data_IF_382226282147
#
_entry.id   IF_382226282147
#
_cell.length_a   1.000
_cell.length_b   1.000
_cell.length_c   1.000
_cell.angle_alpha   90.00
_cell.angle_beta   90.00
_cell.angle_gamma   90.00
#
_symmetry.space_group_name_H-M   'P 1'
#
loop_
_entity.id
_entity.type
_entity.pdbx_description
1 polymer ?
#
# COMPACT_ATOMS: atom_id res chain seq x y z
N UNK A 1 17.17 -25.71 35.10
CA UNK A 1 16.51 -26.80 34.77
C UNK A 1 15.37 -26.87 34.87
N UNK A 2 14.92 -27.15 33.82
CA UNK A 2 13.21 -27.17 33.92
C UNK A 2 13.04 -28.65 34.19
N UNK A 3 12.39 -29.14 35.16
CA UNK A 3 11.88 -30.58 35.58
C UNK A 3 10.68 -31.15 34.59
N UNK A 4 11.41 -32.05 33.47
CA UNK A 4 10.82 -32.70 32.79
C UNK A 4 9.46 -32.86 33.15
N UNK A 5 9.22 -33.36 34.44
CA UNK A 5 8.04 -34.38 35.09
C UNK A 5 6.98 -33.11 35.83
N UNK A 6 7.15 -32.04 35.54
CA UNK A 6 6.67 -30.60 35.65
C UNK A 6 5.96 -30.69 34.44
N UNK A 7 6.19 -30.73 33.42
CA UNK A 7 6.10 -30.25 32.14
C UNK A 7 4.40 -31.26 31.56
N UNK A 8 4.08 -32.36 32.01
CA UNK A 8 3.50 -33.61 31.95
C UNK A 8 1.98 -33.14 32.72
N UNK A 9 1.83 -31.97 33.77
CA UNK A 9 1.23 -31.45 34.99
C UNK A 9 0.28 -30.55 33.94
N UNK A 10 -0.60 -30.38 34.73
CA UNK A 10 -1.67 -29.45 34.54
C UNK A 10 -1.27 -28.03 34.30
N UNK A 11 -0.17 -27.61 35.02
CA UNK A 11 -0.10 -26.77 35.35
C UNK A 11 1.35 -25.93 34.32
N UNK A 12 2.58 -26.98 34.13
CA UNK A 12 3.03 -27.47 32.63
C UNK A 12 1.97 -26.97 31.32
N UNK A 13 1.45 -27.40 31.14
CA UNK A 13 0.57 -27.49 30.11
C UNK A 13 0.18 -26.02 30.21
N UNK A 14 -0.30 -25.63 31.03
CA UNK A 14 -1.09 -24.13 31.19
C UNK A 14 0.35 -22.79 30.74
N UNK A 15 1.13 -23.16 31.17
CA UNK A 15 2.47 -23.05 30.89
C UNK A 15 3.33 -22.47 29.66
N UNK A 16 3.01 -23.95 28.87
CA UNK A 16 3.29 -24.06 27.78
C UNK A 16 2.07 -23.44 26.39
N UNK A 17 0.92 -23.36 26.64
CA UNK A 17 -0.07 -22.87 25.87
C UNK A 17 0.02 -21.24 26.01
N UNK A 18 -0.08 -20.85 27.27
CA UNK A 18 0.53 -18.87 27.51
C UNK A 18 2.07 -18.80 26.35
N UNK A 19 3.10 -19.42 26.49
CA UNK A 19 3.81 -19.29 25.44
C UNK A 19 3.43 -19.34 24.15
N UNK A 20 2.98 -20.66 23.88
CA UNK A 20 2.93 -20.51 22.48
C UNK A 20 1.76 -19.61 22.00
N UNK A 21 0.90 -18.96 22.40
CA UNK A 21 0.11 -17.93 22.32
C UNK A 21 0.83 -16.41 22.03
N UNK A 22 1.79 -16.14 23.24
CA UNK A 22 2.84 -15.18 23.22
C UNK A 22 3.32 -15.09 21.92
N UNK A 23 4.21 -16.07 21.64
CA UNK A 23 4.77 -16.41 20.15
C UNK A 23 4.08 -15.86 18.99
N UNK A 24 3.19 -16.82 18.95
CA UNK A 24 2.04 -16.46 17.57
C UNK A 24 2.01 -15.05 17.42
N UNK A 25 1.45 -14.48 18.95
CA UNK A 25 0.92 -12.88 18.29
C UNK A 25 2.06 -12.48 18.36
N UNK A 26 2.98 -12.52 18.59
CA UNK A 26 4.61 -11.82 18.00
C UNK A 26 4.65 -11.82 16.78
N UNK A 27 4.79 -13.39 15.96
CA UNK A 27 4.64 -13.31 14.83
C UNK A 27 4.03 -12.81 13.89
N UNK A 28 2.78 -12.72 14.43
CA UNK A 28 1.53 -11.98 13.38
C UNK A 28 2.02 -10.62 13.60
N UNK A 29 2.32 -9.64 14.57
CA UNK A 29 2.80 -8.42 14.56
C UNK A 29 4.17 -8.39 14.18
N UNK A 30 4.98 -9.16 13.45
CA UNK A 30 6.07 -9.40 12.53
C UNK A 30 5.51 -9.32 10.82
N UNK A 31 4.69 -9.99 11.27
CA UNK A 31 4.36 -10.03 9.32
C UNK A 31 3.32 -8.79 8.89
N UNK A 32 2.62 -8.68 10.00
CA UNK A 32 1.79 -7.05 10.06
C UNK A 32 2.45 -6.03 9.72
N UNK A 33 3.16 -5.56 10.90
CA UNK A 33 3.81 -4.54 11.09
C UNK A 33 5.54 -4.60 10.50
N UNK A 34 5.79 -3.38 10.25
CA UNK A 34 7.05 -3.14 9.96
C UNK A 34 7.89 -2.67 11.03
N UNK A 35 8.93 -3.57 11.69
CA UNK A 35 9.80 -3.15 12.65
C UNK A 35 10.49 -1.40 12.28
N UNK A 36 10.88 -0.95 13.44
CA UNK A 36 11.75 0.14 12.93
C UNK A 36 13.16 0.36 13.66
N UNK A 37 13.46 -0.21 14.74
CA UNK A 37 14.15 0.09 15.82
C UNK A 37 15.34 -1.39 15.62
N UNK A 38 16.42 -0.84 16.17
CA UNK A 38 17.59 -2.17 16.25
C UNK A 38 16.75 -3.74 16.71
N UNK A 39 17.54 -4.60 16.52
CA UNK A 39 17.13 -6.11 17.12
C UNK A 39 17.52 -5.70 18.74
N UNK A 40 18.70 -5.25 18.93
CA UNK A 40 19.13 -5.12 20.67
C UNK A 40 17.99 -4.52 21.37
N UNK A 41 17.44 -3.04 20.67
CA UNK A 41 16.31 -2.64 21.09
C UNK A 41 14.60 -2.93 21.43
N UNK A 42 14.70 -3.84 20.07
CA UNK A 42 13.58 -4.55 20.17
C UNK A 42 13.14 -5.78 20.91
N UNK A 43 14.49 -6.50 21.47
CA UNK A 43 14.43 -7.62 22.59
C UNK A 43 14.48 -6.44 24.31
N UNK A 44 15.35 -5.85 24.24
CA UNK A 44 15.02 -5.10 25.38
C UNK A 44 13.76 -4.67 25.62
N UNK A 45 13.05 -4.35 24.80
CA UNK A 45 11.35 -3.62 24.95
C UNK A 45 10.74 -5.02 25.28
N UNK A 46 10.85 -5.80 24.71
CA UNK A 46 9.76 -6.85 25.24
C UNK A 46 10.67 -7.48 26.64
N UNK A 47 11.59 -7.77 27.03
CA UNK A 47 12.03 -8.34 28.20
C UNK A 47 11.80 -7.34 29.19
N UNK A 48 11.97 -6.01 29.39
CA UNK A 48 11.04 -4.85 30.52
C UNK A 48 10.02 -4.98 30.39
N UNK A 49 9.13 -4.94 29.01
CA UNK A 49 7.25 -5.15 28.75
C UNK A 49 7.12 -6.54 30.20
N UNK A 50 7.76 -7.78 30.19
CA UNK A 50 7.78 -8.43 30.44
C UNK A 50 7.93 -8.66 31.95
N UNK A 51 9.32 -7.81 32.61
CA UNK A 51 9.86 -8.03 33.40
C UNK A 51 8.99 -7.02 34.65
N UNK A 52 8.38 -6.14 33.68
CA UNK A 52 6.71 -5.65 34.51
C UNK A 52 5.80 -6.04 34.24
N UNK A 53 5.13 -6.62 33.47
CA UNK A 53 3.96 -7.62 33.55
C UNK A 53 4.68 -8.73 34.63
N UNK A 54 5.26 -9.65 34.80
CA UNK A 54 5.79 -10.16 35.83
C UNK A 54 5.86 -9.46 37.24
N UNK A 55 5.84 -8.42 37.66
CA UNK A 55 6.27 -7.85 38.87
C UNK A 55 4.59 -7.44 39.21
N UNK A 56 4.21 -6.72 38.25
CA UNK A 56 2.01 -6.35 37.99
C UNK A 56 1.76 -7.00 38.85
N UNK A 57 2.31 -8.67 37.85
CA UNK A 57 1.39 -10.00 38.65
C UNK A 57 1.45 -10.10 40.05
N UNK A 58 2.70 -10.04 40.71
CA UNK A 58 2.97 -10.02 42.01
C UNK A 58 2.35 -9.45 42.57
N UNK A 59 2.15 -7.95 42.33
CA UNK A 59 1.27 -7.02 43.09
C UNK A 59 -0.36 -7.36 43.07
N UNK A 60 -0.41 -7.56 41.74
CA UNK A 60 -2.11 -8.20 41.51
C UNK A 60 -2.82 -9.29 41.59
N UNK A 61 -1.37 -10.17 42.98
CA UNK A 61 -1.90 -11.60 43.39
C UNK A 61 -2.73 -11.77 44.76
N UNK A 62 -2.88 -10.66 45.10
CA UNK A 62 -3.70 -10.53 46.31
C UNK A 62 -5.47 -10.66 45.86
N UNK A 63 -5.78 -9.84 44.34
CA UNK A 63 -6.92 -9.66 44.39
C UNK A 63 -7.95 -10.66 43.64
N UNK A 64 -7.00 -11.71 43.64
CA UNK A 64 -7.80 -13.07 43.13
C UNK A 64 -8.20 -12.92 41.75
N UNK A 65 -7.81 -12.51 40.71
CA UNK A 65 -8.29 -11.56 39.94
C UNK A 65 -9.20 -13.51 38.66
N UNK A 66 -10.11 -13.69 38.02
CA UNK A 66 -9.98 -14.77 37.22
C UNK A 66 -8.97 -15.21 36.33
N UNK A 67 -8.59 -16.23 35.96
CA UNK A 67 -7.60 -16.94 35.43
C UNK A 67 -7.60 -15.91 33.86
N UNK A 68 -8.57 -15.83 33.26
CA UNK A 68 -9.06 -14.95 31.96
C UNK A 68 -8.79 -13.81 32.12
N UNK A 69 -9.36 -13.23 32.65
CA UNK A 69 -9.16 -11.65 33.26
C UNK A 69 -7.29 -11.10 33.05
N UNK A 70 -6.99 -12.26 34.55
CA UNK A 70 -5.32 -12.18 34.08
C UNK A 70 -4.71 -12.33 33.17
N UNK A 71 -5.13 -13.22 31.70
CA UNK A 71 -4.46 -13.16 31.10
C UNK A 71 -4.91 -11.65 29.81
N UNK A 72 -6.35 -11.68 29.60
CA UNK A 72 -6.39 -10.18 29.13
C UNK A 72 -5.82 -9.18 29.22
N UNK A 73 -5.86 -8.75 30.48
CA UNK A 73 -4.88 -7.61 31.45
C UNK A 73 -3.34 -7.45 31.10
N UNK A 74 -2.71 -9.10 30.97
CA UNK A 74 -1.38 -8.71 31.09
C UNK A 74 -1.21 -8.85 29.13
N UNK A 75 -2.40 -9.56 28.80
CA UNK A 75 -1.77 -9.46 27.37
C UNK A 75 -2.10 -8.56 26.73
N UNK A 76 -2.81 -7.25 27.16
CA UNK A 76 -2.85 -6.11 26.81
C UNK A 76 -1.71 -4.98 27.10
N UNK A 77 -1.40 -4.99 27.89
CA UNK A 77 0.08 -4.30 28.10
C UNK A 77 1.56 -4.49 26.96
N UNK A 78 1.49 -5.65 26.37
CA UNK A 78 1.98 -5.85 24.99
C UNK A 78 1.94 -5.01 24.00
N UNK A 79 0.76 -3.94 24.24
CA UNK A 79 0.91 -3.10 23.25
C UNK A 79 1.92 -2.28 23.08
N UNK A 80 2.54 -1.87 24.55
CA UNK A 80 3.10 -0.53 24.99
C UNK A 80 4.70 -0.99 24.04
N UNK A 81 5.16 -2.23 24.05
CA UNK A 81 6.18 -2.73 22.83
C UNK A 81 6.16 -2.57 21.86
N UNK A 82 4.90 -2.83 20.94
CA UNK A 82 4.53 -2.59 20.34
C UNK A 82 4.40 -1.29 19.29
N UNK A 83 3.81 -0.34 20.35
CA UNK A 83 4.18 1.18 19.68
C UNK A 83 5.52 1.31 20.08
N UNK A 84 6.33 1.20 20.37
CA UNK A 84 7.67 1.49 20.57
C UNK A 84 8.30 1.00 19.46
N UNK A 85 8.47 -0.30 19.09
CA UNK A 85 9.15 -1.06 17.79
C UNK A 85 9.02 -0.84 16.88
N UNK A 86 7.20 -0.63 16.51
CA UNK A 86 7.23 -0.78 14.58
C UNK A 86 6.88 0.82 14.23
N UNK A 87 6.96 0.39 13.33
CA UNK A 87 7.18 1.79 12.31
C UNK A 87 5.81 2.90 12.00
N UNK A 88 4.90 2.45 11.79
CA UNK A 88 3.33 2.11 11.44
C UNK A 88 2.80 3.57 12.74
N UNK A 89 1.84 4.07 11.73
CA UNK A 89 0.86 4.91 12.82
C UNK A 89 0.60 4.56 14.34
N UNK A 90 0.27 5.48 15.29
CA UNK A 90 -0.37 4.62 16.42
C UNK A 90 -1.49 4.08 16.51
N UNK A 91 -2.59 4.20 15.62
CA UNK A 91 -3.87 4.30 15.44
C UNK A 91 -3.95 2.67 14.67
N UNK A 92 -2.64 2.49 13.62
CA UNK A 92 -2.46 0.87 12.90
C UNK A 92 -1.80 -0.10 13.70
N UNK A 93 -0.96 0.56 14.36
CA UNK A 93 -0.68 -0.31 15.61
C UNK A 93 -1.55 -0.96 16.72
N UNK A 94 -2.28 -0.13 17.28
CA UNK A 94 -3.66 -0.43 18.08
C UNK A 94 -4.57 -1.39 17.11
N UNK A 95 -4.77 -0.74 16.37
CA UNK A 95 -6.04 -1.52 15.03
C UNK A 95 -5.38 -3.46 15.11
N UNK A 96 -4.22 -3.43 14.71
CA UNK A 96 -3.30 -4.77 14.16
C UNK A 96 -2.54 -5.29 16.02
N UNK A 97 -2.82 -4.58 16.28
CA UNK A 97 -2.75 -5.58 18.26
C UNK A 97 -3.79 -6.01 18.12
N UNK A 98 -5.41 -5.61 18.50
CA UNK A 98 -6.62 -5.86 18.62
C UNK A 98 -6.89 -6.94 17.90
N UNK A 99 -6.54 -6.49 16.47
CA UNK A 99 -7.10 -7.81 15.67
C UNK A 99 -6.61 -8.97 15.99
N UNK A 100 -5.41 -8.92 15.91
CA UNK A 100 -4.50 -10.36 15.99
C UNK A 100 -4.94 -11.15 17.48
N UNK A 101 -5.05 -10.27 18.50
CA UNK A 101 -5.35 -10.21 19.61
C UNK A 101 -6.36 -11.28 20.03
N UNK A 102 -7.75 -10.39 19.32
CA UNK A 102 -9.06 -11.15 19.34
C UNK A 102 -9.08 -12.32 18.28
N UNK A 103 -8.29 -12.57 16.91
CA UNK A 103 -7.98 -13.40 16.49
C UNK A 103 -7.48 -14.84 17.38
N UNK A 104 -6.52 -14.87 18.16
CA UNK A 104 -5.90 -15.44 19.09
C UNK A 104 -6.99 -16.08 20.32
N UNK A 105 -7.73 -15.19 20.77
CA UNK A 105 -8.23 -15.37 22.03
C UNK A 105 -9.72 -16.23 21.39
N UNK A 106 -10.06 -16.14 20.18
CA UNK A 106 -10.95 -16.77 19.68
C UNK A 106 -11.09 -17.93 19.30
N UNK A 107 -9.34 -18.16 18.86
CA UNK A 107 -9.32 -19.64 18.46
C UNK A 107 -9.38 -20.55 20.25
N UNK A 108 -8.70 -19.75 21.20
CA UNK A 108 -8.30 -20.12 21.95
C UNK A 108 -9.72 -20.70 22.81
N UNK A 109 -11.04 -19.77 23.01
CA UNK A 109 -11.98 -20.08 23.71
C UNK A 109 -12.75 -20.83 22.43
N UNK A 110 -12.70 -21.36 21.45
CA UNK A 110 -13.30 -21.75 20.28
C UNK A 110 -12.94 -23.56 21.26
N UNK A 111 -11.54 -23.46 21.17
CA UNK A 111 -11.00 -24.87 21.30
C UNK A 111 -11.65 -25.62 22.63
N UNK A 112 -11.21 -24.63 23.85
CA UNK A 112 -11.72 -24.56 25.35
C UNK A 112 -13.09 -25.16 25.29
N UNK A 113 -14.40 -24.37 24.28
CA UNK A 113 -15.32 -24.78 24.33
C UNK A 113 -15.50 -26.25 23.62
N UNK A 114 -15.07 -26.43 22.74
CA UNK A 114 -15.22 -27.93 21.53
C UNK A 114 -14.59 -28.82 23.01
N UNK A 115 -13.71 -29.06 23.67
CA UNK A 115 -13.23 -29.38 25.05
C UNK A 115 -14.15 -30.12 25.72
N UNK A 116 -15.03 -29.03 26.00
CA UNK A 116 -16.22 -29.31 26.96
C UNK A 116 -17.27 -29.86 26.42
N UNK A 117 -17.46 -29.96 24.99
CA UNK A 117 -18.66 -31.03 24.15
C UNK A 117 -18.18 -32.31 24.34
N UNK A 118 -16.88 -32.45 23.52
CA UNK A 118 -16.27 -33.81 23.18
C UNK A 118 -16.27 -34.65 24.40
N UNK A 119 -15.73 -34.28 25.49
CA UNK A 119 -15.01 -34.77 26.55
C UNK A 119 -14.20 -34.17 27.67
N UNK A 120 -14.57 -34.29 28.77
CA UNK A 120 -14.31 -33.76 30.21
C UNK A 120 -12.31 -33.92 29.97
N UNK A 121 -11.63 -34.33 29.41
CA UNK A 121 -10.25 -34.26 29.07
C UNK A 121 -9.77 -32.65 29.33
N UNK A 122 -8.54 -32.69 29.84
CA UNK A 122 -7.80 -31.58 30.16
C UNK A 122 -8.14 -30.18 29.22
N UNK A 123 -9.02 -29.50 29.28
CA UNK A 123 -9.74 -28.26 28.09
C UNK A 123 -8.46 -27.39 28.08
N UNK A 124 -7.00 -27.62 29.08
CA UNK A 124 -5.45 -26.90 28.59
C UNK A 124 -4.69 -27.45 26.93
N UNK A 125 -5.30 -28.79 26.98
CA UNK A 125 -4.92 -29.82 25.68
C UNK A 125 -5.57 -29.50 24.47
N UNK A 126 -6.82 -28.93 24.48
CA UNK A 126 -7.86 -28.42 23.24
C UNK A 126 -7.25 -27.04 23.44
N UNK A 127 -7.48 -26.20 23.73
CA UNK A 127 -6.67 -24.73 24.08
C UNK A 127 -4.64 -24.85 23.15
N UNK A 128 -4.15 -26.10 23.77
CA UNK A 128 -2.98 -26.29 22.71
C UNK A 128 -2.76 -26.45 21.50
N UNK A 129 -3.98 -27.48 21.36
CA UNK A 129 -4.53 -27.84 19.82
C UNK A 129 -4.88 -26.50 19.08
N UNK A 130 -5.95 -25.71 19.62
CA UNK A 130 -6.01 -24.54 18.71
C UNK A 130 -5.18 -23.18 18.62
N UNK A 131 -4.33 -23.23 19.47
CA UNK A 131 -2.74 -22.31 19.02
C UNK A 131 -1.68 -22.94 18.25
N UNK A 132 -1.61 -24.46 18.82
CA UNK A 132 -0.63 -25.30 17.58
C UNK A 132 -1.18 -24.93 16.13
N UNK A 133 -2.29 -24.59 15.80
CA UNK A 133 -3.28 -24.85 14.40
C UNK A 133 -3.44 -23.62 14.02
N UNK A 134 -3.55 -22.24 14.71
CA UNK A 134 -2.81 -20.54 14.43
C UNK A 134 -1.63 -20.87 13.73
N UNK A 135 -0.52 -21.28 14.76
CA UNK A 135 0.80 -21.11 14.06
C UNK A 135 0.83 -22.29 12.98
N UNK A 136 -0.06 -23.27 12.67
CA UNK A 136 0.15 -23.88 11.68
C UNK A 136 -0.24 -22.81 10.27
N UNK A 137 -1.46 -22.20 10.58
CA UNK A 137 -1.81 -21.27 9.54
C UNK A 137 -0.92 -19.96 9.31
N UNK A 138 -0.03 -19.64 10.24
CA UNK A 138 1.14 -18.33 9.89
C UNK A 138 1.20 -18.61 8.27
N UNK A 139 1.70 -19.40 7.49
CA UNK A 139 2.31 -19.10 5.96
C UNK A 139 1.28 -18.58 5.44
N UNK A 140 0.16 -19.47 5.71
CA UNK A 140 -1.27 -18.67 4.60
C UNK A 140 -2.11 -17.32 5.07
N UNK A 141 -1.46 -17.01 6.35
CA UNK A 141 -1.93 -15.61 6.84
C UNK A 141 -0.93 -15.00 6.07
N UNK A 142 0.23 -15.31 6.05
CA UNK A 142 1.44 -14.43 5.58
C UNK A 142 1.24 -14.04 4.00
N UNK A 143 0.51 -15.12 3.64
CA UNK A 143 0.36 -15.00 1.66
C UNK A 143 -0.94 -14.27 1.66
N UNK A 144 -1.85 -14.36 2.14
CA UNK A 144 -3.39 -14.27 1.88
C UNK A 144 -3.74 -12.42 2.84
N UNK A 145 -3.17 -12.84 3.78
CA UNK A 145 -4.15 -11.45 4.55
C UNK A 145 -3.08 -10.55 4.85
N UNK A 146 -1.34 -10.54 4.33
CA UNK A 146 -0.81 -9.31 4.42
C UNK A 146 -0.73 -8.20 3.56
N UNK A 147 -1.09 -9.02 2.29
CA UNK A 147 -1.85 -7.43 1.60
C UNK A 147 -2.96 -6.39 1.82
N UNK A 148 -4.19 -7.44 1.98
CA UNK A 148 -4.89 -6.70 2.44
C UNK A 148 -5.09 -6.12 4.52
N UNK A 149 -4.67 -6.56 4.86
CA UNK A 149 -3.83 -5.40 6.42
C UNK A 149 -3.22 -4.37 6.15
N UNK A 150 -2.25 -4.66 5.26
CA UNK A 150 -1.50 -3.22 4.42
C UNK A 150 -2.54 -2.25 4.20
N UNK A 151 -3.33 -2.93 2.93
CA UNK A 151 -4.08 -1.50 2.70
C UNK A 151 -4.88 -1.12 3.83
N UNK A 152 -5.48 -1.82 4.46
CA UNK A 152 -6.20 -1.55 5.73
C UNK A 152 -5.90 -0.36 6.86
N UNK A 153 -4.48 -1.01 6.59
CA UNK A 153 -3.91 -0.02 7.44
C UNK A 153 -3.73 1.39 7.12
N UNK A 154 -3.24 1.43 5.58
CA UNK A 154 -3.23 2.68 4.45
C UNK A 154 -4.58 3.21 4.68
N UNK A 155 -5.71 2.98 5.01
CA UNK A 155 -7.20 3.39 4.70
C UNK A 155 -7.18 4.14 6.46
N UNK A 156 -7.22 3.37 7.37
CA UNK A 156 -7.53 3.58 8.80
C UNK A 156 -6.50 5.14 8.66
N UNK A 157 -5.43 5.04 8.43
CA UNK A 157 -4.06 6.22 8.88
C UNK A 157 -4.87 7.70 7.84
N UNK A 158 -6.05 7.36 6.84
CA UNK A 158 -6.08 8.42 5.84
C UNK A 158 -7.89 9.17 6.12
N UNK A 159 -8.75 8.38 6.65
CA UNK A 159 -9.77 8.29 6.70
C UNK A 159 -10.61 9.00 7.68
N UNK A 160 -10.56 7.83 8.92
CA UNK A 160 -11.49 7.34 9.99
C UNK A 160 -10.63 7.30 11.30
N UNK A 161 -10.32 7.50 11.99
CA UNK A 161 -10.28 6.47 13.49
C UNK A 161 -11.20 5.47 13.78
N UNK A 162 -12.07 6.10 13.54
CA UNK A 162 -13.51 5.30 14.39
C UNK A 162 -13.11 3.87 13.91
N UNK A 163 -12.62 3.74 13.09
CA UNK A 163 -12.67 2.07 12.37
C UNK A 163 -11.19 1.14 13.51
N UNK A 164 -10.51 2.16 14.46
CA UNK A 164 -9.21 1.40 15.64
C UNK A 164 -10.61 1.07 16.53
N UNK A 165 -11.91 1.43 16.71
CA UNK A 165 -12.39 1.24 17.86
C UNK A 165 -13.09 -0.63 17.58
N UNK A 166 -13.34 -0.90 16.61
CA UNK A 166 -13.88 -2.25 16.15
C UNK A 166 -13.48 -3.17 16.34
N UNK A 167 -11.96 -3.36 16.43
CA UNK A 167 -11.22 -4.52 17.07
C UNK A 167 -11.06 -4.57 18.42
N UNK A 168 -11.05 -3.27 19.28
CA UNK A 168 -10.90 -2.98 20.38
C UNK A 168 -12.32 -3.35 20.97
N UNK A 169 -13.61 -3.18 20.45
CA UNK A 169 -14.76 -3.45 21.07
C UNK A 169 -14.96 -5.07 21.24
N UNK A 170 -14.54 -5.40 19.70
CA UNK A 170 -14.60 -6.62 19.29
C UNK A 170 -14.05 -7.72 20.82
N UNK A 171 -12.86 -6.90 21.10
CA UNK A 171 -11.97 -7.95 22.06
C UNK A 171 -12.20 -7.77 23.26
N UNK A 172 -12.84 -6.12 23.74
CA UNK A 172 -13.10 -5.78 25.33
C UNK A 172 -14.94 -6.97 25.23
N UNK A 173 -15.57 -7.37 24.09
CA UNK A 173 -16.67 -8.04 24.34
C UNK A 173 -16.24 -9.60 24.58
N UNK A 174 -15.55 -10.05 24.15
CA UNK A 174 -14.59 -11.55 23.93
C UNK A 174 -14.26 -11.73 25.44
N UNK A 175 -13.57 -10.63 26.16
CA UNK A 175 -13.16 -10.15 26.95
C UNK A 175 -14.39 -10.84 28.43
N UNK A 176 -15.20 -9.84 28.16
CA UNK A 176 -16.57 -9.60 28.73
C UNK A 176 -16.96 -11.83 28.86
N UNK A 177 -17.55 -12.01 27.79
CA UNK A 177 -17.59 -13.43 27.80
C UNK A 177 -16.76 -14.48 28.28
N UNK A 178 -15.62 -14.24 28.20
CA UNK A 178 -14.67 -15.14 29.06
C UNK A 178 -14.93 -15.18 30.43
N UNK A 179 -14.94 -13.82 31.08
CA UNK A 179 -15.04 -13.75 32.36
C UNK A 179 -16.80 -14.22 33.01
N UNK A 180 -17.66 -14.32 32.09
CA UNK A 180 -19.25 -14.20 32.58
C UNK A 180 -19.15 -16.25 32.09
N UNK A 181 -17.86 -16.66 31.47
CA UNK A 181 -17.87 -18.26 31.56
C UNK A 181 -19.40 -18.54 30.54
N UNK A 182 -19.91 -17.79 30.26
CA UNK A 182 -21.35 -18.31 28.67
C UNK A 182 -20.93 -19.15 27.92
N UNK A 183 -20.51 -19.93 28.20
CA UNK A 183 -20.74 -20.81 26.47
C UNK A 183 -22.04 -21.47 25.96
N UNK A 184 -22.71 -20.42 25.91
CA UNK A 184 -24.30 -20.27 25.15
C UNK A 184 -23.97 -20.46 23.60
N UNK A 185 -24.92 -21.33 22.45
CA UNK A 185 -24.60 -21.42 21.52
C UNK A 185 -25.30 -19.84 20.63
N UNK A 186 -25.62 -19.00 21.49
CA UNK A 186 -25.89 -17.70 21.45
C UNK A 186 -24.61 -16.63 21.43
N UNK A 187 -23.72 -16.85 22.10
CA UNK A 187 -22.19 -16.47 22.15
C UNK A 187 -21.71 -16.51 21.30
N UNK A 188 -21.75 -17.58 20.49
CA UNK A 188 -21.06 -18.75 19.07
C UNK A 188 -21.82 -17.43 17.96
N UNK A 189 -22.42 -17.03 18.26
CA UNK A 189 -23.70 -15.73 17.11
C UNK A 189 -22.93 -14.92 17.24
N UNK A 190 -22.53 -14.12 18.11
CA UNK A 190 -22.03 -13.16 18.64
C UNK A 190 -20.35 -12.90 18.18
N UNK A 191 -19.51 -14.01 18.21
CA UNK A 191 -18.46 -14.80 17.95
C UNK A 191 -18.33 -14.81 16.45
N UNK A 192 -19.22 -15.19 15.96
CA UNK A 192 -19.30 -15.38 14.34
C UNK A 192 -19.53 -13.93 13.74
N UNK A 193 -20.64 -12.95 14.61
CA UNK A 193 -21.06 -11.47 13.88
C UNK A 193 -19.40 -10.97 14.17
N UNK A 194 -18.76 -10.96 15.15
CA UNK A 194 -16.96 -10.10 15.09
C UNK A 194 -16.47 -10.56 14.21
N UNK A 195 -16.32 -11.77 13.92
CA UNK A 195 -15.48 -12.44 12.72
C UNK A 195 -15.82 -11.51 11.63
N UNK A 196 -17.41 -11.67 11.53
CA UNK A 196 -17.91 -11.21 9.69
C UNK A 196 -17.11 -9.69 10.19
N UNK A 197 -17.71 -9.11 10.95
CA UNK A 197 -17.38 -7.60 11.33
C UNK A 197 -15.97 -6.99 10.87
N UNK A 198 -14.74 -7.97 11.43
CA UNK A 198 -13.66 -7.55 11.27
C UNK A 198 -13.28 -8.20 9.88
N UNK A 199 -14.13 -9.01 9.17
CA UNK A 199 -14.01 -9.52 7.85
C UNK A 199 -14.36 -8.28 6.69
N UNK A 200 -15.79 -7.86 7.37
CA UNK A 200 -16.34 -6.87 6.57
C UNK A 200 -15.94 -5.60 6.96
N UNK A 201 -14.70 -5.02 8.06
CA UNK A 201 -13.91 -4.06 7.39
C UNK A 201 -13.05 -4.58 6.57
N UNK A 202 -12.45 -5.42 7.06
CA UNK A 202 -11.74 -6.12 5.58
C UNK A 202 -11.82 -5.87 4.12
N UNK A 203 -13.12 -6.73 4.07
CA UNK A 203 -13.64 -6.26 2.97
C UNK A 203 -14.23 -5.21 1.77
N UNK A 204 -14.92 -4.04 3.39
CA UNK A 204 -15.17 -2.32 2.57
C UNK A 204 -14.44 -1.55 2.82
N UNK A 205 -13.30 -1.98 3.95
CA UNK A 205 -12.10 -0.73 4.10
C UNK A 205 -11.01 -1.06 2.75
N UNK A 206 -11.17 -2.09 2.03
CA UNK A 206 -10.58 -2.57 1.22
C UNK A 206 -11.26 -2.24 -0.08
N UNK A 207 -12.33 -1.99 -0.13
CA UNK A 207 -13.63 -1.62 -1.49
C UNK A 207 -14.18 -0.48 -1.56
N UNK A 208 -13.57 0.57 -0.30
CA UNK A 208 -14.00 2.49 -0.56
C UNK A 208 -13.23 3.14 -1.93
N UNK A 209 -13.36 2.74 -3.03
CA UNK A 209 -13.54 3.09 -4.25
C UNK A 209 -13.45 1.78 -5.30
N UNK A 210 -14.26 0.84 -5.34
CA UNK A 210 -14.15 0.24 -6.55
C UNK A 210 -15.75 -0.06 -6.82
N UNK A 211 -16.24 0.54 -7.93
CA UNK A 211 -17.47 0.68 -8.80
C UNK A 211 -18.11 1.26 -7.87
N UNK A 212 -18.86 2.86 -8.51
CA UNK A 212 -19.72 3.25 -8.76
C UNK A 212 -19.65 3.50 -10.35
N UNK A 213 -20.07 3.12 -11.27
CA UNK A 213 -20.89 3.23 -12.41
C UNK A 213 -20.67 1.54 -13.18
N UNK A 214 -21.93 1.61 -13.27
CA UNK A 214 -22.59 0.11 -13.62
C UNK A 214 -23.01 0.59 -14.87
N UNK A 215 -22.97 -0.31 -15.65
CA UNK A 215 -22.62 -0.70 -17.28
C UNK A 215 -23.86 -0.56 -18.60
N UNK A 216 -23.68 0.28 -19.42
CA UNK A 216 -24.10 -0.08 -20.51
C UNK A 216 -22.84 -0.05 -21.87
N UNK A 217 -23.30 -1.36 -22.62
CA UNK A 217 -22.47 -1.51 -23.87
C UNK A 217 -22.23 -0.82 -25.05
N UNK A 218 -20.89 -0.44 -25.13
CA UNK A 218 -20.92 -0.94 -26.95
C UNK A 218 -19.27 -2.02 -27.08
N UNK A 219 -20.01 -3.01 -27.86
CA UNK A 219 -18.51 -3.90 -27.99
C UNK A 219 -18.68 -3.64 -29.21
N UNK A 220 -17.16 -3.74 -29.21
CA UNK A 220 -15.97 -4.33 -30.60
C UNK A 220 -14.88 -4.82 -29.86
N UNK A 221 -14.98 -6.13 -30.28
CA UNK A 221 -13.58 -6.97 -30.51
C UNK A 221 -12.19 -6.14 -30.77
N UNK A 222 -11.40 -6.37 -30.45
CA UNK A 222 -10.35 -7.49 -30.40
C UNK A 222 -9.09 -7.48 -30.06
N UNK A 223 -8.25 -8.21 -29.53
CA UNK A 223 -6.82 -8.26 -28.96
C UNK A 223 -6.20 -7.91 -27.78
N UNK A 224 -5.54 -8.91 -27.20
CA UNK A 224 -4.56 -9.05 -25.78
C UNK A 224 -3.60 -8.24 -26.26
N UNK A 225 -3.91 -6.83 -25.86
CA UNK A 225 -3.03 -5.66 -25.85
C UNK A 225 -3.20 -5.27 -24.19
N UNK A 226 -1.43 -5.05 -24.39
CA UNK A 226 -1.45 -4.55 -22.47
C UNK A 226 -2.03 -3.04 -22.83
N UNK A 227 -2.41 -2.73 -21.54
CA UNK A 227 -2.66 -1.50 -21.55
C UNK A 227 -2.08 -0.10 -22.13
N UNK A 228 -2.46 0.49 -23.12
CA UNK A 228 -1.89 1.63 -23.63
C UNK A 228 -2.02 2.66 -23.06
N UNK A 229 -0.83 3.49 -22.81
CA UNK A 229 -0.48 4.62 -22.11
C UNK A 229 -0.07 5.30 -22.89
N UNK A 230 -0.75 6.24 -22.83
CA UNK A 230 -0.26 7.51 -24.20
C UNK A 230 -0.05 8.98 -23.39
N UNK A 231 0.86 9.56 -23.35
CA UNK A 231 1.66 10.73 -22.87
C UNK A 231 1.65 11.74 -24.04
N UNK A 232 0.78 13.13 -23.65
CA UNK A 232 1.18 14.46 -24.31
C UNK A 232 2.29 15.04 -24.04
N UNK A 233 2.62 15.56 -24.53
CA UNK A 233 3.71 16.81 -24.15
C UNK A 233 3.59 18.09 -25.12
N UNK A 234 2.69 18.15 -25.84
CA UNK A 234 2.73 19.30 -26.76
C UNK A 234 1.31 19.68 -26.46
N UNK A 235 1.21 21.07 -26.13
CA UNK A 235 0.08 21.05 -25.63
C UNK A 235 0.30 21.64 -23.83
N UNK A 236 -0.91 21.12 -23.66
CA UNK A 236 -1.11 20.78 -22.27
C UNK A 236 -0.49 18.97 -21.94
N UNK A 237 0.57 19.08 -20.76
CA UNK A 237 0.96 17.81 -20.40
C UNK A 237 -1.03 16.62 -19.44
N UNK A 238 -0.86 15.49 -20.27
CA UNK A 238 -1.78 15.10 -20.28
C UNK A 238 -1.24 13.12 -20.60
N UNK A 239 -1.82 12.73 -19.83
CA UNK A 239 -1.87 11.17 -19.70
C UNK A 239 -3.24 10.46 -19.38
N UNK A 240 -3.14 9.75 -20.58
CA UNK A 240 -4.43 8.66 -21.20
C UNK A 240 -4.30 7.42 -20.83
N UNK A 241 -4.99 6.67 -20.54
CA UNK A 241 -5.09 5.41 -19.95
C UNK A 241 -5.99 4.75 -21.55
N UNK A 242 -5.43 3.84 -22.55
CA UNK A 242 -6.95 3.45 -23.27
C UNK A 242 -7.77 4.24 -24.08
N UNK A 243 -7.14 5.90 -24.05
CA UNK A 243 -7.94 6.56 -24.55
C UNK A 243 -8.59 7.83 -23.50
N UNK A 244 -8.65 7.81 -22.31
CA UNK A 244 -9.34 8.14 -20.89
C UNK A 244 -8.33 8.68 -20.34
N UNK A 245 -8.94 10.16 -20.47
CA UNK A 245 -7.99 10.79 -19.79
C UNK A 245 -7.63 10.79 -17.90
N UNK A 246 -6.50 10.83 -17.75
CA UNK A 246 -6.21 10.69 -16.28
C UNK A 246 -5.53 12.06 -16.13
N UNK A 247 -6.08 12.76 -14.48
CA UNK A 247 -6.71 13.56 -13.95
C UNK A 247 -5.82 13.57 -12.62
N UNK A 248 -4.26 13.92 -12.74
CA UNK A 248 -3.27 14.39 -11.64
C UNK A 248 -3.70 15.42 -11.08
N UNK A 249 -4.54 15.55 -9.59
CA UNK A 249 -5.14 16.35 -9.16
C UNK A 249 -3.64 17.50 -8.84
N UNK A 250 -2.45 16.60 -8.11
CA UNK A 250 -1.45 17.54 -7.66
C UNK A 250 -0.54 17.95 -8.68
N UNK A 251 -0.48 19.51 -9.01
CA UNK A 251 0.29 20.27 -9.97
C UNK A 251 1.68 19.87 -9.99
N UNK A 252 2.45 19.66 -8.53
CA UNK A 252 3.98 19.02 -8.46
C UNK A 252 4.31 17.93 -8.74
N UNK A 253 3.18 16.75 -8.37
CA UNK A 253 3.32 15.05 -8.95
C UNK A 253 3.19 15.26 -10.37
N UNK A 254 2.41 15.89 -11.20
CA UNK A 254 2.14 16.33 -12.67
C UNK A 254 3.54 16.80 -12.68
N UNK A 255 4.11 17.65 -12.89
CA UNK A 255 5.40 18.20 -13.12
C UNK A 255 6.55 17.63 -12.97
N UNK A 256 6.53 16.62 -11.36
CA UNK A 256 7.64 15.41 -11.43
C UNK A 256 7.77 14.58 -12.46
N UNK A 257 6.47 13.98 -12.93
CA UNK A 257 6.47 13.01 -13.97
C UNK A 257 6.47 13.81 -15.28
N UNK A 258 5.99 14.99 -15.74
CA UNK A 258 6.35 15.84 -16.81
C UNK A 258 8.06 15.40 -17.53
N UNK A 259 8.34 15.88 -15.97
CA UNK A 259 10.19 16.05 -16.31
C UNK A 259 11.00 14.81 -16.27
N UNK A 260 10.24 13.88 -15.51
CA UNK A 260 10.94 12.10 -15.71
C UNK A 260 10.69 11.39 -17.33
N UNK A 261 9.46 12.19 -17.73
CA UNK A 261 9.12 11.65 -19.09
C UNK A 261 10.20 12.88 -20.65
N UNK A 262 10.46 13.61 -19.98
CA UNK A 262 10.95 15.18 -20.26
C UNK A 262 12.62 14.02 -20.63
N UNK A 263 12.92 13.59 -19.93
CA UNK A 263 14.71 12.79 -19.23
C UNK A 263 14.83 11.80 -20.09
N UNK A 264 13.62 11.51 -21.05
CA UNK A 264 13.73 10.22 -21.94
C UNK A 264 13.95 8.99 -21.24
N UNK A 265 14.24 8.17 -19.99
CA UNK A 265 14.50 7.20 -19.25
C UNK A 265 15.85 7.32 -18.38
N UNK A 266 16.52 8.27 -18.77
CA UNK A 266 17.78 8.44 -17.92
C UNK A 266 17.04 8.14 -16.13
N UNK A 267 18.08 7.68 -15.53
CA UNK A 267 18.16 7.83 -13.90
C UNK A 267 17.94 9.23 -13.35
N UNK A 268 17.22 10.05 -12.88
CA UNK A 268 17.66 11.10 -12.16
C UNK A 268 17.69 11.21 -10.32
N UNK A 269 18.80 11.41 -9.77
CA UNK A 269 18.29 11.59 -8.45
C UNK A 269 17.31 12.92 -7.95
N UNK A 270 17.13 12.62 -6.73
CA UNK A 270 15.73 13.86 -6.65
C UNK A 270 16.57 14.84 -6.34
N UNK A 271 17.87 15.09 -6.14
CA UNK A 271 18.29 16.55 -6.04
C UNK A 271 18.38 17.29 -7.31
N UNK A 272 18.25 16.78 -8.57
CA UNK A 272 18.22 17.27 -10.13
C UNK A 272 16.87 17.46 -10.59
N UNK A 273 16.09 16.53 -9.89
CA UNK A 273 14.76 16.80 -10.20
C UNK A 273 13.96 18.43 -9.06
N UNK A 274 14.37 18.20 -7.72
CA UNK A 274 14.90 18.95 -6.95
C UNK A 274 14.85 20.39 -7.75
N UNK A 275 15.77 20.62 -7.98
CA UNK A 275 16.33 22.25 -8.84
C UNK A 275 15.67 22.47 -10.03
N UNK A 276 14.93 21.36 -10.64
CA UNK A 276 14.06 21.78 -11.37
C UNK A 276 12.55 22.28 -11.09
N UNK A 277 12.00 21.62 -10.40
CA UNK A 277 10.85 21.33 -9.73
C UNK A 277 10.21 22.57 -8.96
N UNK A 278 11.52 22.83 -7.84
CA UNK A 278 11.36 23.67 -7.21
C UNK A 278 12.48 24.75 -7.11
N UNK A 279 12.78 25.75 -7.90
CA UNK A 279 13.92 26.36 -8.07
C UNK A 279 14.33 27.63 -7.18
N UNK A 280 13.58 27.82 -6.68
CA UNK A 280 13.74 28.81 -5.36
C UNK A 280 13.01 28.25 -3.45
N UNK A 281 13.19 26.64 -3.75
CA UNK A 281 13.03 26.72 -2.87
C UNK A 281 14.02 26.42 -1.34
N UNK A 282 14.48 26.82 -0.34
CA UNK A 282 15.10 26.43 0.36
C UNK A 282 15.69 24.78 0.36
N UNK A 283 16.72 24.16 0.43
CA UNK A 283 16.81 22.39 0.08
C UNK A 283 15.89 21.58 1.28
N UNK A 284 16.40 22.49 2.26
CA UNK A 284 15.76 21.04 3.22
C UNK A 284 13.87 21.01 2.84
N UNK A 285 13.38 22.13 2.38
CA UNK A 285 11.69 21.95 2.54
C UNK A 285 11.66 21.73 1.02
N UNK A 286 12.40 21.36 -0.11
CA UNK A 286 12.49 20.79 -1.17
C UNK A 286 12.26 19.71 -0.60
N UNK A 287 13.73 19.29 -0.36
CA UNK A 287 13.60 17.53 0.11
C UNK A 287 12.61 17.03 0.55
N UNK A 288 11.55 17.52 1.34
CA UNK A 288 10.55 17.23 2.24
C UNK A 288 9.35 17.32 1.19
N UNK A 289 9.44 18.54 0.26
CA UNK A 289 8.26 18.19 -1.06
C UNK A 289 8.47 17.58 -2.16
N UNK A 290 9.57 17.26 -2.26
CA UNK A 290 10.00 16.40 -3.38
C UNK A 290 9.18 14.81 -2.92
N UNK A 291 9.72 14.27 -1.17
CA UNK A 291 8.75 12.83 -0.83
C UNK A 291 7.31 13.36 -1.09
N UNK A 292 6.99 14.00 -0.19
CA UNK A 292 5.90 14.41 -0.36
C UNK A 292 4.88 13.96 -1.55
N UNK A 293 5.96 14.86 -3.01
CA UNK A 293 5.12 15.15 -4.12
C UNK A 293 4.89 13.53 -5.18
N UNK A 294 6.32 12.84 -4.75
CA UNK A 294 6.53 11.95 -5.38
C UNK A 294 5.79 10.38 -4.92
N UNK A 295 5.43 10.30 -3.42
CA UNK A 295 4.35 9.54 -2.86
C UNK A 295 2.93 10.06 -3.64
N UNK A 296 2.68 11.39 -3.54
CA UNK A 296 1.09 11.87 -4.18
C UNK A 296 1.31 10.94 -5.95
N UNK A 297 2.42 10.71 -6.25
CA UNK A 297 2.73 10.82 -7.82
C UNK A 297 2.43 9.01 -8.11
N UNK A 298 3.24 8.30 -7.23
CA UNK A 298 2.91 6.86 -6.92
C UNK A 298 2.04 6.30 -6.40
N UNK A 299 1.18 7.22 -5.57
CA UNK A 299 -0.23 6.98 -5.52
C UNK A 299 -1.26 6.88 -6.86
N UNK A 300 -1.10 8.13 -7.44
CA UNK A 300 -1.99 8.34 -9.05
C UNK A 300 -1.97 7.21 -9.44
N UNK A 301 -0.29 6.72 -9.71
CA UNK A 301 0.46 5.94 -10.87
C UNK A 301 -0.72 4.41 -10.36
N UNK A 302 -0.49 4.35 -8.95
CA UNK A 302 -0.66 2.95 -8.21
C UNK A 302 -2.27 3.13 -8.83
N UNK A 303 -3.02 4.15 -8.04
CA UNK A 303 -4.83 4.31 -8.79
C UNK A 303 -5.00 3.78 -9.86
N UNK A 304 -4.35 4.23 -10.87
CA UNK A 304 -4.38 4.11 -12.13
C UNK A 304 -3.45 2.65 -12.85
N UNK A 305 -3.21 1.56 -11.65
CA UNK A 305 -2.43 0.69 -12.46
C UNK A 305 -0.97 0.87 -13.17
N UNK A 306 -0.75 1.67 -13.01
CA UNK A 306 0.63 2.42 -13.63
C UNK A 306 1.87 2.08 -13.33
N UNK A 307 1.97 1.99 -12.19
CA UNK A 307 3.23 2.32 -11.57
C UNK A 307 4.16 0.83 -12.35
N UNK A 308 4.18 0.25 -12.78
CA UNK A 308 5.14 -0.38 -14.11
C UNK A 308 5.51 0.30 -14.86
N UNK A 309 5.56 1.80 -15.10
CA UNK A 309 6.07 2.76 -15.92
C UNK A 309 7.10 3.31 -15.36
N UNK A 310 7.43 3.53 -13.96
CA UNK A 310 8.20 4.28 -13.21
C UNK A 310 9.11 3.21 -12.48
N UNK A 311 9.82 3.27 -12.39
CA UNK A 311 11.56 2.67 -11.49
C UNK A 311 11.34 3.93 -10.37
N UNK A 312 11.59 3.45 -9.66
CA UNK A 312 12.20 3.90 -8.20
C UNK A 312 13.47 3.46 -7.75
N UNK A 313 14.34 3.57 -7.37
CA UNK A 313 15.83 2.64 -7.43
C UNK A 313 15.51 3.63 -5.63
N UNK A 314 17.01 3.04 -5.36
CA UNK A 314 17.35 3.47 -4.05
C UNK A 314 17.57 5.23 -3.98
N UNK A 315 18.26 6.00 -4.70
CA UNK A 315 18.25 7.14 -5.22
C UNK A 315 18.28 7.87 -6.05
N UNK A 316 17.49 7.13 -7.50
CA UNK A 316 17.05 6.97 -9.00
C UNK A 316 15.77 6.93 -9.43
N UNK A 317 15.13 8.06 -10.24
CA UNK A 317 14.02 7.45 -10.44
C UNK A 317 13.92 7.58 -12.29
N UNK A 318 13.31 7.30 -12.92
CA UNK A 318 13.13 6.61 -14.08
C UNK A 318 11.77 6.86 -14.76
N UNK A 319 11.60 7.29 -15.88
CA UNK A 319 10.20 6.35 -16.71
C UNK A 319 10.98 5.12 -17.40
N UNK A 320 10.41 4.58 -17.68
CA UNK A 320 10.58 3.35 -19.14
C UNK A 320 9.87 3.85 -19.63
N UNK A 321 10.84 4.35 -21.12
CA UNK A 321 10.31 5.16 -22.66
C UNK A 321 9.28 3.87 -23.28
N UNK A 322 9.75 2.35 -23.28
CA UNK A 322 9.27 1.56 -23.87
C UNK A 322 8.04 0.73 -23.25
N UNK A 323 6.92 1.63 -22.75
CA UNK A 323 5.91 1.03 -21.60
C UNK A 323 4.74 2.50 -22.10
N UNK A 324 5.51 3.70 -22.41
CA UNK A 324 4.36 4.56 -22.56
C UNK A 324 4.73 5.17 -24.06
N UNK A 325 3.73 5.44 -24.80
CA UNK A 325 3.15 6.00 -26.18
C UNK A 325 3.25 7.76 -25.63
N UNK A 326 4.47 8.44 -26.47
CA UNK A 326 4.71 9.53 -26.46
C UNK A 326 4.62 10.26 -27.12
N UNK A 327 4.26 11.09 -27.89
CA UNK A 327 3.84 12.33 -29.04
C UNK A 327 5.22 12.77 -29.21
N UNK A 328 6.02 13.23 -27.94
CA UNK A 328 7.26 13.59 -27.86
C UNK A 328 8.14 13.07 -28.58
N UNK A 329 8.14 11.96 -27.65
CA UNK A 329 9.32 10.48 -28.17
C UNK A 329 9.29 10.20 -29.71
N UNK A 330 7.92 10.49 -30.10
CA UNK A 330 7.53 9.80 -31.39
C UNK A 330 7.91 10.92 -32.53
N UNK A 331 7.76 12.10 -32.05
CA UNK A 331 8.12 13.24 -32.80
C UNK A 331 9.37 13.50 -33.13
N UNK A 332 10.55 13.07 -32.16
CA UNK A 332 12.02 12.93 -31.59
C UNK A 332 12.18 12.09 -32.90
N UNK A 333 11.74 10.98 -32.95
CA UNK A 333 12.20 9.66 -33.66
C UNK A 333 11.99 10.03 -34.87
N UNK A 334 10.85 10.67 -35.52
CA UNK A 334 10.45 10.90 -36.83
C UNK A 334 11.46 12.13 -37.13
N UNK A 335 11.83 13.35 -36.51
CA UNK A 335 13.04 14.04 -37.05
C UNK A 335 13.90 13.51 -36.90
N UNK A 336 14.50 12.34 -36.26
CA UNK A 336 15.96 11.84 -36.61
C UNK A 336 15.64 10.76 -37.97
N UNK A 337 14.74 10.37 -38.59
CA UNK A 337 14.79 9.62 -39.85
C UNK A 337 14.81 10.61 -40.89
N UNK A 338 14.45 11.91 -40.65
CA UNK A 338 14.13 13.32 -41.72
C UNK A 338 15.50 13.68 -42.04
N UNK A 339 16.20 14.05 -40.85
CA UNK A 339 17.76 14.23 -41.26
C UNK A 339 18.63 13.06 -42.04
N UNK A 340 18.27 12.16 -42.09
CA UNK A 340 19.11 10.87 -42.79
C UNK A 340 18.01 10.44 -44.28
N UNK A 341 17.16 10.73 -44.86
CA UNK A 341 16.52 11.08 -45.91
C UNK A 341 15.69 12.43 -46.23
N UNK A 342 16.45 12.70 -47.73
CA UNK A 342 15.64 14.60 -48.42
C UNK A 342 14.36 14.67 -48.35
N UNK A 343 13.76 13.71 -48.43
CA UNK A 343 12.38 14.00 -48.18
C UNK A 343 11.37 12.78 -47.53
N UNK A 344 10.19 14.34 -46.53
CA UNK A 344 9.12 13.14 -45.88
C UNK A 344 7.99 12.71 -47.02
N UNK A 345 7.78 11.21 -46.86
CA UNK A 345 6.53 11.28 -47.65
C UNK A 345 4.95 11.51 -46.85
N UNK A 346 3.79 11.88 -47.63
CA UNK A 346 3.19 12.92 -47.54
C UNK A 346 2.47 12.10 -45.89
N UNK A 347 2.30 11.15 -45.78
CA UNK A 347 2.25 10.37 -44.52
C UNK A 347 2.73 10.34 -43.20
N UNK A 348 3.96 10.86 -43.40
CA UNK A 348 5.12 11.11 -41.77
C UNK A 348 4.90 12.90 -42.13
N UNK A 349 4.59 13.73 -43.41
CA UNK A 349 4.20 15.13 -42.82
C UNK A 349 2.65 15.10 -41.98
N UNK A 350 1.85 14.19 -42.18
CA UNK A 350 0.39 14.07 -41.72
C UNK A 350 0.44 13.68 -40.41
N UNK A 351 1.30 12.58 -40.20
CA UNK A 351 1.95 12.23 -38.62
C UNK A 351 2.26 13.28 -38.10
N UNK A 352 3.31 13.89 -38.26
CA UNK A 352 4.33 15.23 -37.97
C UNK A 352 3.28 16.71 -37.54
N UNK A 353 2.32 16.63 -38.20
CA UNK A 353 1.04 18.15 -38.14
C UNK A 353 0.12 16.99 -36.88
N UNK A 354 0.14 16.03 -37.01
CA UNK A 354 -0.98 15.64 -35.86
C UNK A 354 0.04 15.74 -34.31
N UNK A 355 0.90 15.19 -34.46
CA UNK A 355 1.80 15.07 -33.02
C UNK A 355 2.21 16.82 -32.96
N UNK A 356 2.35 17.62 -33.48
CA UNK A 356 2.67 19.01 -33.42
C UNK A 356 1.56 19.54 -32.83
N UNK A 357 0.45 19.91 -32.09
CA UNK A 357 -0.86 20.63 -31.49
C UNK A 357 -1.26 21.62 -30.77
N UNK A 358 0.88 21.93 -30.32
CA UNK A 358 0.97 23.00 -29.95
C UNK A 358 2.35 23.13 -28.69
N UNK A 359 3.17 24.29 -28.54
CA UNK A 359 4.29 24.53 -28.07
C UNK A 359 4.55 22.94 -27.32
N UNK A 360 5.41 22.75 -26.42
CA UNK A 360 6.18 21.60 -25.09
C UNK A 360 5.85 22.10 -24.65
N UNK A 361 4.80 21.34 -23.59
CA UNK A 361 4.59 22.18 -22.24
C UNK A 361 4.12 23.51 -22.24
N UNK A 362 3.10 24.25 -23.41
CA UNK A 362 3.08 25.40 -23.62
C UNK A 362 1.96 25.97 -22.36
N UNK A 363 1.23 24.92 -21.89
CA UNK A 363 0.16 25.90 -20.89
C UNK A 363 0.54 25.52 -19.89
N UNK A 364 1.40 24.49 -19.37
CA UNK A 364 2.00 24.43 -18.11
C UNK A 364 3.10 24.77 -17.68
N UNK A 365 3.82 25.66 -18.37
CA UNK A 365 5.00 26.91 -18.31
C UNK A 365 6.22 25.90 -17.37
N UNK A 366 6.41 24.92 -17.79
CA UNK A 366 7.71 24.26 -17.03
C UNK A 366 8.74 25.37 -17.31
N UNK A 367 9.52 25.75 -16.35
CA UNK A 367 10.60 26.34 -16.77
C UNK A 367 12.03 25.60 -17.33
N UNK A 368 12.17 24.58 -16.72
CA UNK A 368 13.40 23.56 -17.21
C UNK A 368 12.71 23.29 -18.38
N UNK A 369 11.43 23.19 -19.04
CA UNK A 369 11.18 22.85 -20.27
C UNK A 369 11.68 23.70 -21.50
N UNK A 370 11.83 24.97 -21.46
CA UNK A 370 12.03 25.57 -21.83
C UNK A 370 13.19 25.65 -23.12
N UNK A 371 13.89 25.69 -22.92
CA UNK A 371 15.47 25.00 -23.78
C UNK A 371 14.88 24.30 -24.69
N UNK A 372 14.38 22.99 -24.41
CA UNK A 372 13.66 21.71 -24.90
C UNK A 372 12.60 22.45 -26.15
N UNK A 373 11.67 22.93 -25.75
CA UNK A 373 10.61 23.59 -26.47
C UNK A 373 11.23 24.58 -27.57
N UNK A 374 11.70 25.22 -27.20
CA UNK A 374 12.41 26.23 -28.03
C UNK A 374 13.08 25.31 -29.18
N UNK A 375 13.89 24.04 -28.95
CA UNK A 375 14.71 23.25 -29.86
C UNK A 375 13.50 22.41 -30.75
N UNK A 376 12.45 21.83 -29.93
CA UNK A 376 11.48 21.34 -30.70
C UNK A 376 10.69 22.04 -32.11
N UNK A 377 10.78 23.43 -31.60
CA UNK A 377 10.03 24.20 -32.39
C UNK A 377 10.78 24.95 -33.17
N UNK A 378 11.99 25.28 -33.32
CA UNK A 378 13.46 25.39 -34.45
C UNK A 378 12.92 24.43 -35.58
N UNK A 379 12.75 22.72 -35.20
CA UNK A 379 13.28 21.61 -35.85
C UNK A 379 11.82 22.00 -36.64
N UNK A 380 10.78 21.82 -35.88
CA UNK A 380 9.09 21.73 -36.23
C UNK A 380 9.33 22.87 -37.84
N UNK A 381 10.04 24.35 -37.36
CA UNK A 381 9.38 24.60 -38.49
C UNK A 381 10.97 24.52 -39.88
N UNK A 382 12.00 24.03 -39.44
CA UNK A 382 13.00 23.48 -40.42
C UNK A 382 12.03 22.30 -41.29
N UNK A 383 11.48 21.49 -40.46
CA UNK A 383 10.59 20.60 -40.92
C UNK A 383 9.83 20.88 -42.36
N UNK A 384 9.06 21.98 -41.45
CA UNK A 384 7.97 22.70 -42.53
C UNK A 384 8.43 23.46 -43.84
N UNK A 385 9.38 24.15 -43.45
CA UNK A 385 10.28 24.50 -44.61
C UNK A 385 10.47 23.84 -45.31
N UNK A 386 11.71 22.71 -45.49
CA UNK A 386 11.62 21.67 -46.12
C UNK A 386 10.23 20.84 -46.67
N UNK A 387 9.57 20.73 -46.36
CA UNK A 387 8.38 19.69 -46.64
C UNK A 387 6.94 21.09 -46.94
N UNK A 388 7.57 22.23 -47.54
CA UNK A 388 6.29 23.12 -47.47
C UNK A 388 5.46 22.40 -49.03
N UNK A 389 6.19 22.03 -49.95
CA UNK A 389 5.67 21.80 -50.75
C UNK A 389 4.45 20.89 -50.96
N UNK A 390 4.86 19.64 -49.88
CA UNK A 390 3.74 18.55 -49.82
C UNK A 390 2.73 19.06 -48.71
N UNK A 391 2.85 20.05 -47.89
CA UNK A 391 2.63 20.34 -46.63
C UNK A 391 1.21 21.50 -47.35
N UNK A 392 1.63 21.98 -48.45
CA UNK A 392 0.50 22.80 -49.30
C UNK A 392 -0.55 22.02 -50.32
N UNK A 393 -0.11 21.03 -50.21
CA UNK A 393 -1.03 20.23 -51.27
C UNK A 393 -2.38 19.79 -50.67
N UNK A 394 -2.36 19.89 -49.15
CA UNK A 394 -3.57 19.74 -48.64
C UNK A 394 -4.21 20.98 -48.28
N UNK A 395 -3.74 21.92 -48.77
CA UNK A 395 -4.71 23.18 -48.27
C UNK A 395 -5.51 23.38 -49.90
N UNK A 396 -5.23 23.43 -51.17
CA UNK A 396 -6.08 22.68 -52.23
C UNK A 396 -6.72 21.84 -52.62
N UNK A 397 -6.83 21.04 -51.79
CA UNK A 397 -8.20 20.01 -51.93
C UNK A 397 -9.44 20.34 -51.23
N UNK A 398 -9.50 21.54 -50.90
CA UNK A 398 -10.92 22.16 -50.46
C UNK A 398 -11.44 23.05 -50.82
N UNK A 399 -11.56 23.21 -52.46
CA UNK A 399 -11.84 23.93 -53.75
C UNK A 399 -12.65 22.96 -54.21
#
# INVERSE_FOLDING_TARGET
>A
MIDLKELGSAAGLTYVSKMIFLIANLILLYIFLTPRRSVPFQVGAFVTVWAAIKSLRLLLRPLDLDPLLDSYIMGSLFLIPTTLVFRETFQVKVFVFFLNYCLSQLTYLLFMFIGQLLSPALPQIYALGGLTLEMAALPLVNRYAKMPVREIAGAISSRNPAFTLVPILSFLLLASYGVQRIYVPSTFITLTLSTILIFFAFKFGGRGNLNQQSPELVLIRSERHSPRITVKCFGSFAIYRDGCPLNCKNAKAREILAYLVHRQGEAVGWEKIVEAVWPDCQYERAHVSFHSAMYRLRKFLSEHSLLDILDCGRDSYRIYPGKIDCDMYEFSRILGKIENAPSADAQLCETVKRLYCGGYFEEDGFDWAYAKAAKLEISYLEFCDQNAAELLKDVNGFI
#
